data_IF_850002212685
#
_entry.id   IF_850002212685
#
_cell.length_a   1.000
_cell.length_b   1.000
_cell.length_c   1.000
_cell.angle_alpha   90.00
_cell.angle_beta   90.00
_cell.angle_gamma   90.00
#
_symmetry.space_group_name_H-M   'P 1'
#
loop_
_entity.id
_entity.type
_entity.pdbx_description
1 polymer ?
#
# COMPACT_ATOMS: atom_id res chain seq x y z
N UNK A 1 20.84 12.67 26.96
CA UNK A 1 21.79 13.62 26.34
C UNK A 1 22.38 13.39 25.15
N UNK A 2 22.12 13.91 24.20
CA UNK A 2 22.97 13.86 22.62
C UNK A 2 24.63 13.70 23.26
N UNK A 3 25.55 13.33 22.83
CA UNK A 3 26.78 13.20 23.01
C UNK A 3 27.98 14.57 22.31
N UNK A 4 28.55 15.35 23.18
CA UNK A 4 29.30 16.60 23.08
C UNK A 4 30.53 16.19 22.23
N UNK A 5 30.93 16.95 21.13
CA UNK A 5 31.95 16.79 20.01
C UNK A 5 32.80 17.97 19.90
N UNK A 6 34.16 17.79 20.01
CA UNK A 6 34.97 18.90 19.32
C UNK A 6 35.63 19.27 18.46
N UNK A 7 35.39 20.23 17.43
CA UNK A 7 36.78 20.69 16.51
C UNK A 7 37.14 22.18 16.36
N UNK A 8 38.32 21.81 16.99
CA UNK A 8 39.42 23.33 17.49
C UNK A 8 39.02 23.31 18.85
N UNK A 9 38.53 24.35 18.87
CA UNK A 9 37.82 24.70 20.51
C UNK A 9 36.79 25.14 20.71
N UNK A 10 35.64 24.41 19.83
CA UNK A 10 34.17 24.24 19.64
C UNK A 10 33.55 23.21 20.04
N UNK A 11 32.67 22.78 21.26
CA UNK A 11 32.18 21.73 21.67
C UNK A 11 30.82 21.64 21.38
N UNK A 12 30.34 20.64 20.69
CA UNK A 12 28.96 20.58 19.99
C UNK A 12 28.22 19.10 19.35
N UNK A 13 27.06 18.63 19.73
CA UNK A 13 26.65 17.00 19.90
C UNK A 13 26.77 16.52 18.64
N UNK A 14 27.31 15.34 18.42
CA UNK A 14 27.28 14.03 17.49
C UNK A 14 26.90 13.03 17.78
N UNK A 15 25.92 12.27 17.45
CA UNK A 15 26.18 10.79 16.43
C UNK A 15 25.18 10.42 15.40
N UNK A 16 25.45 10.35 14.07
CA UNK A 16 25.39 9.75 12.70
C UNK A 16 26.06 9.41 12.28
N UNK A 17 27.10 8.14 12.14
CA UNK A 17 28.14 7.66 10.89
C UNK A 17 28.59 8.64 10.13
N UNK A 18 30.28 7.92 10.54
CA UNK A 18 31.09 8.41 9.93
C UNK A 18 31.44 7.47 8.65
N UNK A 19 30.50 7.57 7.13
CA UNK A 19 31.01 6.60 6.27
C UNK A 19 32.56 6.89 5.60
N UNK A 20 33.44 6.06 5.20
CA UNK A 20 34.04 6.76 3.79
C UNK A 20 33.87 6.46 2.42
N UNK A 21 33.74 8.23 1.94
CA UNK A 21 33.86 7.97 0.82
C UNK A 21 34.44 7.10 -0.30
N UNK A 22 33.90 6.60 -1.35
CA UNK A 22 35.29 5.84 -2.48
C UNK A 22 34.85 6.32 -3.68
N UNK A 23 35.68 6.38 -4.37
CA UNK A 23 35.58 6.85 -5.57
C UNK A 23 34.71 5.39 -6.57
N UNK A 24 34.25 5.85 -7.95
CA UNK A 24 34.58 4.40 -8.35
C UNK A 24 35.09 3.74 -8.81
N UNK A 25 36.42 4.02 -9.06
CA UNK A 25 38.07 3.19 -8.95
C UNK A 25 38.22 2.57 -7.33
N UNK A 26 37.42 2.38 -5.96
CA UNK A 26 37.69 2.50 -4.57
C UNK A 26 38.62 2.96 -3.96
N UNK A 27 39.08 4.23 -4.89
CA UNK A 27 40.13 5.14 -3.70
C UNK A 27 39.41 6.06 -2.99
N UNK A 28 39.50 5.79 -2.01
CA UNK A 28 39.03 7.37 -0.38
C UNK A 28 39.20 8.41 -1.05
N UNK A 29 38.04 8.90 -0.71
CA UNK A 29 37.98 10.38 -1.63
C UNK A 29 37.39 11.24 -0.32
N UNK A 30 37.04 10.57 1.40
CA UNK A 30 37.08 11.61 2.27
C UNK A 30 36.06 10.53 3.76
N UNK A 31 35.58 11.20 4.15
CA UNK A 31 34.37 10.84 5.29
C UNK A 31 32.85 11.65 5.05
N UNK A 32 32.29 11.05 4.90
CA UNK A 32 30.78 11.79 5.34
C UNK A 32 30.10 11.38 6.49
N UNK A 33 30.04 12.51 7.08
CA UNK A 33 29.59 12.85 8.65
C UNK A 33 27.72 13.35 9.05
N UNK A 34 27.05 12.55 9.16
CA UNK A 34 25.76 12.96 8.95
C UNK A 34 24.86 13.58 10.03
N UNK A 35 23.93 14.40 10.36
CA UNK A 35 23.45 14.71 11.72
C UNK A 35 21.70 15.84 11.32
N UNK A 36 21.70 16.08 9.96
CA UNK A 36 20.39 16.68 10.22
C UNK A 36 20.27 16.80 8.01
N UNK A 37 19.42 16.92 7.61
CA UNK A 37 19.50 17.06 6.22
C UNK A 37 18.91 15.79 5.22
N UNK A 38 18.32 15.92 4.15
CA UNK A 38 18.17 15.46 2.96
C UNK A 38 19.68 14.78 2.07
N UNK A 39 19.88 13.22 2.31
CA UNK A 39 21.15 12.92 1.55
C UNK A 39 21.45 13.50 -0.08
N UNK A 40 22.69 13.97 -0.64
CA UNK A 40 23.02 14.06 -1.74
C UNK A 40 22.75 12.95 -2.22
N UNK A 41 22.15 12.40 -4.05
CA UNK A 41 21.69 11.91 -4.77
C UNK A 41 23.02 11.12 -5.70
N UNK A 42 23.87 11.91 -5.25
CA UNK A 42 25.09 11.45 -6.14
C UNK A 42 25.92 10.53 -5.11
N UNK A 43 25.84 9.68 -4.18
CA UNK A 43 27.22 9.40 -3.40
C UNK A 43 26.31 8.06 -3.25
N UNK A 44 27.31 6.40 -3.91
CA UNK A 44 27.24 5.39 -3.59
C UNK A 44 27.48 5.39 -2.55
N UNK A 45 26.56 5.45 -1.78
CA UNK A 45 27.09 5.41 0.06
C UNK A 45 25.70 4.71 0.57
N UNK A 46 25.73 3.13 1.20
CA UNK A 46 24.61 2.98 2.05
C UNK A 46 23.77 3.66 2.83
N UNK A 47 23.31 4.01 2.81
CA UNK A 47 22.22 5.08 3.34
C UNK A 47 21.27 4.33 4.19
N UNK A 48 20.89 4.56 5.79
CA UNK A 48 20.09 3.92 6.64
C UNK A 48 19.36 4.67 6.99
N UNK A 49 18.22 4.46 7.36
CA UNK A 49 17.77 5.43 8.69
C UNK A 49 16.87 4.30 9.65
N UNK A 50 17.44 4.91 10.72
CA UNK A 50 17.14 4.38 12.27
C UNK A 50 15.91 5.41 12.72
N UNK A 51 15.22 4.67 13.37
CA UNK A 51 14.17 5.00 14.48
C UNK A 51 13.94 4.17 15.61
N UNK A 52 13.08 4.73 16.25
CA UNK A 52 12.59 4.07 18.03
C UNK A 52 11.34 3.71 17.91
N UNK A 53 10.63 4.03 16.26
CA UNK A 53 8.98 3.38 16.70
C UNK A 53 8.81 1.71 16.55
N UNK A 54 7.93 1.17 16.54
CA UNK A 54 6.90 -0.10 16.47
C UNK A 54 6.36 0.50 15.62
N UNK A 55 6.66 0.00 14.19
CA UNK A 55 5.87 -0.12 13.05
C UNK A 55 5.24 -1.05 12.82
N UNK A 56 3.96 -1.39 11.93
CA UNK A 56 3.02 -2.54 11.75
C UNK A 56 2.15 -2.64 12.77
N UNK A 57 1.68 -1.91 13.18
CA UNK A 57 0.11 -1.93 13.16
C UNK A 57 -0.77 -0.97 12.39
N UNK A 58 -1.87 -1.55 11.49
CA UNK A 58 -2.90 -0.71 11.14
C UNK A 58 -3.56 1.08 11.98
N UNK A 59 -3.18 0.44 13.05
CA UNK A 59 -3.39 1.82 14.25
C UNK A 59 -2.31 2.28 14.62
N UNK A 60 -2.37 2.68 15.86
CA UNK A 60 -1.76 3.45 16.55
C UNK A 60 -0.18 2.61 17.05
N UNK A 61 0.84 3.22 17.26
CA UNK A 61 1.93 2.67 17.25
C UNK A 61 2.79 3.19 18.28
N UNK A 62 2.59 2.28 19.45
CA UNK A 62 2.47 2.68 20.89
C UNK A 62 3.59 2.20 21.76
N UNK A 63 4.44 1.14 20.89
CA UNK A 63 5.53 0.55 21.82
C UNK A 63 6.82 0.73 20.77
N UNK A 64 8.14 0.76 21.35
CA UNK A 64 9.45 1.47 20.82
C UNK A 64 10.20 0.03 20.61
N UNK A 65 10.68 -0.58 19.33
CA UNK A 65 11.77 -1.85 19.65
C UNK A 65 12.80 -1.42 18.66
N UNK A 66 12.43 -0.11 18.34
CA UNK A 66 13.84 0.09 17.33
C UNK A 66 14.03 -0.52 15.94
N UNK A 67 15.25 -0.03 15.12
CA UNK A 67 15.49 -0.59 14.06
C UNK A 67 15.78 0.08 12.80
N UNK A 68 16.62 -0.41 11.99
CA UNK A 68 17.08 0.90 10.99
C UNK A 68 16.92 -0.35 9.06
N UNK A 69 16.43 0.34 8.85
CA UNK A 69 16.40 0.15 7.18
C UNK A 69 17.61 0.81 6.07
N UNK A 70 17.59 0.09 4.90
CA UNK A 70 18.16 0.75 3.89
C UNK A 70 17.43 1.26 2.82
N UNK A 71 17.46 2.91 2.70
CA UNK A 71 16.43 3.53 2.11
C UNK A 71 16.67 3.58 1.33
N UNK A 72 17.24 3.21 0.28
CA UNK A 72 17.93 2.97 -1.33
C UNK A 72 17.48 1.90 -1.92
N UNK A 73 17.27 0.93 -1.08
CA UNK A 73 16.53 -0.68 -1.62
C UNK A 73 15.20 -0.29 -1.37
N UNK A 74 14.12 -0.98 -2.54
CA UNK A 74 12.95 -0.68 -3.08
C UNK A 74 12.36 -1.46 -2.30
N UNK A 75 11.57 -1.07 -1.78
CA UNK A 75 10.50 -1.73 -0.66
C UNK A 75 9.91 -2.73 -1.42
N UNK A 76 9.72 -4.09 -1.30
CA UNK A 76 9.06 -4.92 -2.23
C UNK A 76 8.21 -5.49 -1.85
N UNK A 77 6.92 -6.04 -1.61
CA UNK A 77 5.94 -6.83 -0.86
C UNK A 77 5.56 -8.08 -2.05
N UNK A 78 6.64 -8.59 -1.90
CA UNK A 78 6.88 -9.90 -2.64
C UNK A 78 5.84 -11.35 -1.95
N UNK A 79 5.12 -11.56 -3.32
CA UNK A 79 3.75 -12.96 -2.61
C UNK A 79 4.19 -13.82 -3.98
N UNK A 80 3.92 -15.12 -3.90
CA UNK A 80 3.99 -16.39 -4.32
C UNK A 80 2.85 -17.46 -4.20
N UNK A 81 2.24 -17.55 -5.24
CA UNK A 81 1.52 -19.30 -5.08
C UNK A 81 1.77 -19.95 -4.46
N UNK A 82 2.81 -20.70 -4.91
CA UNK A 82 3.84 -21.85 -4.51
C UNK A 82 4.22 -21.45 -3.12
N UNK A 83 4.30 -20.50 -2.77
CA UNK A 83 4.90 -20.41 -0.80
C UNK A 83 3.79 -20.15 -0.03
N UNK A 84 3.11 -18.99 -0.59
CA UNK A 84 2.33 -18.15 0.29
C UNK A 84 0.34 -18.70 0.33
N UNK A 85 0.37 -20.14 -0.29
CA UNK A 85 -0.75 -20.62 -0.18
C UNK A 85 -1.98 -20.36 0.70
N UNK A 86 -2.04 -20.03 2.07
CA UNK A 86 -2.32 -19.51 3.10
C UNK A 86 -3.02 -18.27 2.55
N UNK A 87 -2.62 -17.70 1.77
CA UNK A 87 -3.48 -16.50 1.20
C UNK A 87 -3.71 -15.99 -0.21
N UNK A 88 -3.91 -17.25 -0.47
CA UNK A 88 -3.92 -17.82 -2.55
C UNK A 88 -4.75 -16.66 -3.01
N UNK A 89 -6.25 -17.06 -2.38
CA UNK A 89 -7.46 -16.05 -2.64
C UNK A 89 -7.04 -14.49 -3.32
N UNK A 90 -6.36 -13.74 -2.24
CA UNK A 90 -5.55 -12.16 -2.16
C UNK A 90 -4.70 -12.03 -3.32
N UNK A 91 -4.02 -13.29 -3.44
CA UNK A 91 -2.79 -13.20 -4.20
C UNK A 91 -3.47 -13.26 -5.92
N UNK A 92 -4.41 -14.01 -6.04
CA UNK A 92 -5.38 -13.97 -7.25
C UNK A 92 -5.79 -12.88 -7.74
N UNK A 93 -6.75 -12.43 -6.30
CA UNK A 93 -6.64 -10.78 -6.56
C UNK A 93 -6.01 -9.90 -7.24
N UNK A 94 -5.35 -9.89 -6.34
CA UNK A 94 -4.22 -8.99 -6.45
C UNK A 94 -3.26 -8.62 -7.56
N UNK A 95 -2.90 -9.93 -8.28
CA UNK A 95 -2.61 -10.67 -9.45
C UNK A 95 -3.46 -9.67 -10.88
N UNK A 96 -4.95 -9.93 -10.79
CA UNK A 96 -5.52 -10.08 -11.35
C UNK A 96 -5.96 -8.11 -11.75
N UNK A 97 -5.43 -7.34 -10.35
CA UNK A 97 -6.17 -6.58 -10.16
C UNK A 97 -4.89 -5.70 -11.31
N UNK A 98 -3.77 -5.87 -11.21
CA UNK A 98 -2.18 -5.49 -11.40
C UNK A 98 -2.25 -5.50 -13.33
N UNK A 99 -2.40 -6.61 -13.82
CA UNK A 99 -2.60 -6.95 -14.70
C UNK A 99 -3.38 -6.08 -15.86
N UNK A 100 -3.19 -5.56 -16.49
CA UNK A 100 -3.66 -4.16 -17.36
C UNK A 100 -4.59 -5.38 -18.50
N UNK A 101 -4.13 -6.31 -18.73
CA UNK A 101 -4.72 -7.30 -19.88
C UNK A 101 -6.28 -7.68 -19.56
N UNK A 102 -6.66 -8.10 -17.55
CA UNK A 102 -7.26 -8.79 -17.28
C UNK A 102 -8.24 -7.85 -16.46
N UNK A 103 -7.67 -7.03 -15.85
CA UNK A 103 -7.91 -5.85 -14.56
C UNK A 103 -9.74 -4.94 -15.05
N UNK A 104 -9.93 -5.00 -16.23
CA UNK A 104 -11.02 -4.30 -16.61
C UNK A 104 -12.57 -5.55 -16.37
N UNK A 105 -11.97 -6.77 -16.14
CA UNK A 105 -12.85 -7.89 -15.70
C UNK A 105 -12.92 -7.51 -13.99
N UNK A 106 -12.63 -6.54 -13.26
CA UNK A 106 -12.45 -6.53 -11.98
C UNK A 106 -13.25 -5.78 -11.58
N UNK A 107 -13.93 -5.70 -10.25
CA UNK A 107 -15.13 -4.80 -9.64
C UNK A 107 -14.32 -3.93 -8.73
N UNK A 108 -15.27 -2.51 -8.70
CA UNK A 108 -16.11 -2.24 -9.28
C UNK A 108 -15.58 -1.96 -11.22
N UNK A 109 -16.36 -2.51 -11.82
CA UNK A 109 -16.01 -1.93 -13.44
C UNK A 109 -15.67 -0.26 -13.64
N UNK A 110 -14.92 -0.45 -14.32
CA UNK A 110 -14.52 1.15 -14.81
C UNK A 110 -14.91 1.27 -16.01
N UNK A 111 -15.75 2.58 -16.52
CA UNK A 111 -16.06 2.70 -17.99
C UNK A 111 -15.94 4.12 -18.26
N UNK A 112 -15.88 4.52 -19.77
CA UNK A 112 -16.22 6.02 -19.58
C UNK A 112 -17.36 6.62 -19.20
N UNK A 113 -17.08 7.80 -18.28
CA UNK A 113 -17.88 8.54 -18.03
C UNK A 113 -18.34 8.51 -16.28
N UNK A 114 -17.71 7.15 -15.89
CA UNK A 114 -18.10 6.75 -14.28
C UNK A 114 -17.02 7.47 -13.45
N UNK A 115 -17.22 8.46 -12.84
CA UNK A 115 -16.60 9.12 -11.65
C UNK A 115 -17.46 8.34 -10.48
N UNK A 116 -16.75 8.68 -9.60
CA UNK A 116 -17.02 8.48 -8.14
C UNK A 116 -17.98 9.83 -7.62
N UNK A 117 -17.29 11.16 -8.42
CA UNK A 117 -18.04 12.37 -7.92
C UNK A 117 -19.36 12.60 -8.35
N UNK A 118 -20.46 12.58 -7.40
CA UNK A 118 -22.02 12.80 -7.42
C UNK A 118 -22.58 11.44 -7.35
N UNK A 119 -21.80 10.32 -7.08
CA UNK A 119 -22.59 8.87 -7.13
C UNK A 119 -23.44 8.52 -5.85
N UNK A 120 -24.54 8.45 -6.50
CA UNK A 120 -25.29 7.95 -5.06
C UNK A 120 -24.83 6.82 -4.39
N UNK A 121 -24.28 7.27 -2.97
CA UNK A 121 -23.84 6.15 -2.19
C UNK A 121 -24.35 4.67 -1.64
N UNK A 122 -25.65 4.79 -2.07
CA UNK A 122 -26.40 3.45 -2.20
C UNK A 122 -26.52 3.26 -3.38
N UNK A 123 -25.99 3.70 -4.43
CA UNK A 123 -26.06 2.17 -5.64
C UNK A 123 -24.57 2.47 -6.30
N UNK A 124 -24.17 0.57 -6.04
CA UNK A 124 -22.69 0.29 -6.80
C UNK A 124 -22.85 0.74 -8.34
N UNK A 125 -21.77 0.40 -8.95
CA UNK A 125 -21.54 0.32 -10.40
C UNK A 125 -22.37 -1.13 -10.66
N UNK A 126 -23.37 -0.94 -11.85
CA UNK A 126 -23.54 -2.35 -12.44
C UNK A 126 -22.95 -3.56 -12.66
N UNK A 127 -23.14 -4.43 -12.37
CA UNK A 127 -22.39 -5.81 -12.39
C UNK A 127 -22.72 -5.98 -13.92
N UNK A 128 -21.49 -7.01 -14.44
CA UNK A 128 -21.72 -7.72 -15.35
C UNK A 128 -20.56 -6.96 -16.68
N UNK A 129 -20.43 -7.73 -17.62
CA UNK A 129 -20.03 -7.16 -18.89
C UNK A 129 -20.71 -6.36 -19.48
N UNK A 130 -20.97 -5.35 -19.43
CA UNK A 130 -21.85 -4.25 -20.70
C UNK A 130 -20.63 -3.82 -21.80
N UNK A 131 -19.67 -4.80 -22.05
CA UNK A 131 -18.97 -4.68 -23.49
C UNK A 131 -18.12 -3.44 -23.53
N UNK A 132 -18.00 -2.13 -22.45
CA UNK A 132 -17.75 -1.00 -22.68
C UNK A 132 -16.49 -0.80 -21.30
N UNK A 133 -16.26 -1.58 -20.79
CA UNK A 133 -15.49 -1.96 -19.60
C UNK A 133 -13.82 -1.51 -20.42
N UNK A 134 -13.51 -0.39 -19.07
CA UNK A 134 -12.36 0.06 -20.00
C UNK A 134 -11.13 -0.56 -18.58
N UNK A 135 -9.85 -0.80 -19.24
CA UNK A 135 -8.92 -1.36 -18.03
C UNK A 135 -8.18 -0.17 -17.11
N UNK A 136 -8.13 -0.31 -15.89
CA UNK A 136 -7.47 -0.03 -14.69
C UNK A 136 -6.34 0.80 -14.11
N UNK A 137 -6.24 1.86 -14.68
CA UNK A 137 -4.89 2.55 -13.88
C UNK A 137 -4.62 2.28 -12.39
N UNK A 138 -4.00 1.06 -12.06
CA UNK A 138 -3.69 0.69 -10.19
C UNK A 138 -2.43 0.56 -10.41
N UNK A 139 -1.89 1.23 -9.35
CA UNK A 139 -0.84 1.67 -9.13
C UNK A 139 0.16 0.19 -8.16
N UNK A 140 1.73 0.18 -8.10
CA UNK A 140 1.90 -0.40 -6.62
C UNK A 140 2.62 -1.72 -7.87
N UNK A 141 2.66 -1.87 -9.01
CA UNK A 141 3.35 -2.97 -9.46
C UNK A 141 4.77 -2.87 -9.68
N UNK A 142 5.28 -3.44 -8.78
CA UNK A 142 6.47 -3.73 -9.22
C UNK A 142 7.59 -4.12 -10.68
N UNK A 143 6.92 -4.62 -11.20
CA UNK A 143 6.98 -5.58 -12.73
C UNK A 143 6.70 -4.53 -13.68
N UNK A 144 5.84 -3.33 -13.59
CA UNK A 144 6.19 -2.30 -14.92
C UNK A 144 6.85 -1.13 -14.60
N UNK A 145 6.84 -0.73 -15.68
CA UNK A 145 8.00 0.40 -15.92
C UNK A 145 7.75 2.10 -14.90
N UNK A 146 9.32 2.54 -13.92
CA UNK A 146 8.73 3.25 -13.18
C UNK A 146 8.51 4.50 -13.78
N UNK A 147 7.83 4.72 -14.93
CA UNK A 147 7.95 5.91 -15.19
C UNK A 147 6.05 5.58 -15.77
N UNK A 148 5.65 4.76 -15.16
CA UNK A 148 4.58 4.62 -15.70
C UNK A 148 3.22 4.79 -14.76
N UNK A 149 2.04 5.30 -14.38
CA UNK A 149 1.43 4.95 -13.47
C UNK A 149 1.07 3.77 -12.80
N UNK A 150 1.36 2.75 -13.60
CA UNK A 150 1.09 1.29 -12.85
C UNK A 150 2.69 0.97 -11.99
N UNK A 151 3.46 1.87 -12.77
CA UNK A 151 4.72 1.57 -11.79
C UNK A 151 5.10 2.63 -10.74
N UNK A 152 3.98 3.15 -10.33
CA UNK A 152 4.10 4.23 -9.31
C UNK A 152 4.09 3.64 -8.24
N UNK A 153 4.86 3.94 -6.67
CA UNK A 153 4.31 3.25 -5.61
C UNK A 153 3.71 3.55 -5.02
N UNK A 154 3.20 2.77 -3.74
CA UNK A 154 2.21 2.65 -2.48
C UNK A 154 3.12 3.50 -1.53
N UNK A 155 1.75 3.85 -0.75
CA UNK A 155 2.52 5.02 0.29
C UNK A 155 1.00 4.53 1.81
N UNK A 156 2.16 4.11 2.46
CA UNK A 156 1.40 4.08 3.94
C UNK A 156 0.27 4.93 4.16
N UNK A 157 -0.99 4.70 4.40
CA UNK A 157 -1.84 6.05 4.51
C UNK A 157 -1.67 7.06 5.90
N UNK A 158 -2.05 8.11 6.18
CA UNK A 158 -2.19 8.47 7.07
C UNK A 158 -3.29 8.16 8.53
N UNK A 159 -3.27 8.24 9.00
CA UNK A 159 -4.30 7.68 10.48
C UNK A 159 -5.40 8.28 9.93
N UNK A 160 -6.81 7.13 10.31
CA UNK A 160 -7.92 7.92 9.49
C UNK A 160 -8.55 7.44 8.07
N UNK A 161 -7.53 7.56 7.26
CA UNK A 161 -7.82 7.37 5.66
C UNK A 161 -8.15 5.94 5.72
N UNK A 162 -7.83 4.57 6.51
CA UNK A 162 -8.11 3.49 6.21
C UNK A 162 -9.09 3.25 6.52
N UNK A 163 -10.46 3.64 7.14
CA UNK A 163 -11.45 3.45 7.39
C UNK A 163 -12.38 4.38 5.87
N UNK A 164 -11.82 5.80 5.93
CA UNK A 164 -12.39 6.61 4.77
C UNK A 164 -12.32 5.84 3.57
N UNK A 165 -11.21 5.28 3.14
CA UNK A 165 -10.91 4.01 1.53
C UNK A 165 -12.30 3.17 1.89
N UNK A 166 -12.52 2.27 3.24
CA UNK A 166 -13.16 1.13 3.33
C UNK A 166 -14.55 1.42 3.05
N UNK A 167 -14.46 2.90 3.43
CA UNK A 167 -16.41 3.45 4.02
C UNK A 167 -16.56 3.90 2.47
N UNK A 168 -15.62 3.83 1.17
CA UNK A 168 -16.85 4.27 -0.34
C UNK A 168 -16.65 2.85 -0.78
N UNK A 169 -16.98 1.84 -0.25
CA UNK A 169 -17.61 0.47 -0.89
C UNK A 169 -18.50 -0.23 0.59
N UNK A 170 -18.43 0.57 1.61
CA UNK A 170 -18.93 -0.60 3.07
C UNK A 170 -19.86 0.23 3.64
N UNK A 171 -20.64 -0.50 4.57
CA UNK A 171 -21.09 0.60 5.74
C UNK A 171 -22.18 1.65 5.22
N UNK A 172 -22.49 1.59 3.50
CA UNK A 172 -23.82 2.13 3.48
C UNK A 172 -25.25 1.03 2.86
N UNK A 173 -25.96 1.19 3.34
CA UNK A 173 -26.97 0.27 2.41
C UNK A 173 -27.27 0.72 0.84
N UNK A 174 -27.69 -0.47 0.35
CA UNK A 174 -27.92 0.16 -1.27
C UNK A 174 -28.46 -0.81 -1.94
N UNK A 175 -29.22 -0.71 -3.15
CA UNK A 175 -30.39 -1.38 -3.52
C UNK A 175 -29.76 -0.98 -5.48
N UNK A 176 -29.45 -2.43 -5.90
CA UNK A 176 -29.53 -2.72 -7.41
C UNK A 176 -30.54 -2.95 -7.90
N UNK A 177 -31.69 -1.95 -8.63
CA UNK A 177 -33.29 -2.97 -8.45
C UNK A 177 -33.06 -3.25 -10.02
N UNK A 178 -31.92 -3.37 -11.15
CA UNK A 178 -31.62 -3.88 -12.18
C UNK A 178 -31.34 -5.41 -11.74
N UNK A 179 -30.73 -5.60 -10.99
CA UNK A 179 -30.43 -7.18 -10.17
C UNK A 179 -31.28 -7.93 -8.78
N UNK A 180 -32.43 -6.77 -8.91
CA UNK A 180 -33.16 -7.49 -7.96
C UNK A 180 -32.40 -7.79 -6.19
N UNK A 181 -31.27 -6.77 -6.07
CA UNK A 181 -30.54 -7.19 -4.72
C UNK A 181 -30.16 -6.07 -4.25
N UNK A 182 -30.83 -6.24 -2.60
CA UNK A 182 -30.47 -5.03 -1.82
C UNK A 182 -29.46 -5.64 -0.62
N UNK A 183 -28.91 -5.21 -0.55
CA UNK A 183 -27.99 -5.12 1.05
C UNK A 183 -28.54 -3.96 2.40
N UNK A 184 -28.67 -4.69 3.36
CA UNK A 184 -28.82 -4.15 4.39
C UNK A 184 -27.68 -3.38 4.83
N UNK A 185 -27.56 -2.31 5.81
CA UNK A 185 -26.49 -1.74 6.83
C UNK A 185 -25.24 -2.54 7.26
N UNK A 186 -24.39 -2.50 7.17
CA UNK A 186 -23.06 -3.08 7.23
C UNK A 186 -22.68 -3.93 6.02
N UNK A 187 -23.32 -4.06 5.25
CA UNK A 187 -22.96 -4.72 4.13
C UNK A 187 -21.84 -4.27 3.14
N UNK A 188 -21.12 -5.02 2.06
CA UNK A 188 -19.97 -4.37 1.21
C UNK A 188 -20.33 -4.59 0.00
N UNK A 189 -19.64 -3.57 -1.15
CA UNK A 189 -19.86 -4.35 -2.61
C UNK A 189 -19.74 -5.56 -2.73
N UNK A 190 -18.50 -5.90 -2.50
CA UNK A 190 -18.17 -7.95 -2.52
C UNK A 190 -19.23 -8.49 -2.46
N UNK A 191 -20.34 -8.80 -1.18
CA UNK A 191 -21.85 -9.26 -1.03
C UNK A 191 -22.09 -9.34 -2.35
N UNK A 192 -22.21 -7.99 -3.35
CA UNK A 192 -23.03 -7.53 -4.90
C UNK A 192 -21.82 -8.50 -5.69
N UNK A 193 -20.64 -8.21 -5.87
CA UNK A 193 -19.70 -8.34 -7.10
C UNK A 193 -19.38 -9.80 -6.70
N UNK A 194 -19.49 -10.44 -5.75
CA UNK A 194 -19.07 -11.86 -5.35
C UNK A 194 -19.51 -12.49 -4.55
N UNK A 195 -21.11 -12.46 -5.03
CA UNK A 195 -22.62 -13.22 -4.35
C UNK A 195 -21.93 -14.60 -4.32
N UNK A 196 -21.41 -15.38 -5.29
CA UNK A 196 -21.17 -16.63 -5.65
C UNK A 196 -20.21 -17.04 -4.59
N UNK A 197 -19.41 -16.64 -4.06
CA UNK A 197 -18.38 -16.73 -3.35
C UNK A 197 -18.96 -16.75 -1.81
N UNK A 198 -19.34 -15.96 -1.76
CA UNK A 198 -20.18 -15.94 -0.61
C UNK A 198 -21.26 -17.14 -0.34
N UNK A 199 -22.02 -17.30 -1.30
CA UNK A 199 -23.18 -18.88 -1.33
C UNK A 199 -22.18 -19.88 -0.95
N UNK A 200 -20.98 -19.84 -2.18
CA UNK A 200 -20.45 -21.23 -1.82
C UNK A 200 -19.38 -20.78 0.07
N UNK A 201 -19.03 -20.27 0.83
CA UNK A 201 -18.22 -20.56 1.54
C UNK A 201 -19.23 -19.68 3.11
N UNK A 202 -20.28 -19.21 3.05
CA UNK A 202 -21.06 -18.53 3.84
C UNK A 202 -20.42 -17.21 3.79
N UNK A 203 -21.80 -16.36 4.75
CA UNK A 203 -21.35 -14.71 4.40
C UNK A 203 -20.42 -14.65 5.61
N UNK A 204 -20.14 -15.27 6.98
CA UNK A 204 -19.36 -15.05 8.07
C UNK A 204 -17.91 -15.34 7.57
N UNK A 205 -17.70 -16.23 6.42
CA UNK A 205 -16.26 -16.82 6.33
C UNK A 205 -15.77 -15.65 4.83
N UNK A 206 -16.70 -15.05 4.69
CA UNK A 206 -16.21 -14.21 3.77
C UNK A 206 -16.02 -12.70 3.35
N UNK A 207 -14.50 -12.19 3.28
CA UNK A 207 -14.41 -10.94 3.92
C UNK A 207 -13.78 -10.02 2.58
N UNK A 208 -14.28 -8.87 2.40
CA UNK A 208 -14.08 -8.28 1.20
C UNK A 208 -12.19 -7.65 1.28
N UNK A 209 -11.43 -7.87 0.37
CA UNK A 209 -10.50 -7.63 0.04
C UNK A 209 -10.63 -6.77 -0.73
N UNK A 210 -9.37 -5.61 -1.34
CA UNK A 210 -8.93 -4.92 -1.97
C UNK A 210 -7.89 -4.49 -2.36
N UNK A 211 -7.88 -3.80 -3.59
CA UNK A 211 -6.63 -3.38 -3.54
C UNK A 211 -6.44 -1.69 -4.72
N UNK A 212 -5.55 -1.17 -4.80
CA UNK A 212 -4.97 -0.78 -3.65
C UNK A 212 -5.35 -0.71 -2.14
N UNK A 213 -4.35 -1.48 -1.38
CA UNK A 213 -5.21 -1.65 -0.26
C UNK A 213 -5.73 -0.49 0.89
N UNK A 214 -6.04 -0.61 1.53
CA UNK A 214 -7.27 0.86 2.32
C UNK A 214 -5.90 1.20 3.09
N UNK A 215 -5.49 0.71 3.55
CA UNK A 215 -4.23 0.65 4.52
C UNK A 215 -3.02 1.73 3.54
N UNK A 216 -3.29 2.13 2.15
CA UNK A 216 -2.46 2.98 1.31
C UNK A 216 -3.42 4.55 0.81
N UNK A 217 -2.51 5.07 0.63
CA UNK A 217 -3.26 6.78 0.00
C UNK A 217 -3.48 6.60 -1.47
N UNK A 218 -3.39 5.52 -2.33
CA UNK A 218 -3.97 5.09 -3.30
C UNK A 218 -5.40 4.48 -3.10
N UNK A 219 -5.77 3.67 -1.85
CA UNK A 219 -6.93 3.00 -1.85
C UNK A 219 -7.93 4.10 -2.38
N UNK A 220 -9.43 3.16 -2.68
CA UNK A 220 -10.51 3.35 -2.68
C UNK A 220 -11.27 4.96 -3.22
N UNK A 221 -10.78 5.66 -1.97
CA UNK A 221 -10.88 7.18 -1.63
C UNK A 221 -10.47 8.08 -2.62
N UNK A 222 -8.82 8.05 -2.97
CA UNK A 222 -8.18 8.61 -3.77
C UNK A 222 -8.35 8.13 -5.30
N UNK A 223 -8.68 6.76 -5.93
CA UNK A 223 -8.33 6.32 -6.74
C UNK A 223 -9.30 6.29 -7.82
N UNK A 224 -10.78 6.47 -7.28
CA UNK A 224 -11.88 7.04 -7.71
C UNK A 224 -12.47 5.54 -8.76
N UNK A 225 -12.12 4.29 -8.59
CA UNK A 225 -12.84 3.35 -9.38
C UNK A 225 -11.65 2.66 -10.03
N UNK A 226 -10.14 3.40 -9.90
CA UNK A 226 -9.31 2.36 -10.71
C UNK A 226 -8.53 1.60 -8.56
N UNK A 227 -9.36 1.34 -8.38
CA UNK A 227 -9.25 -0.15 -7.26
C UNK A 227 -10.06 -1.22 -8.01
N UNK A 228 -9.90 -2.67 -7.32
CA UNK A 228 -10.58 -4.04 -7.49
C UNK A 228 -10.72 -4.14 -6.18
N UNK A 229 -11.89 -4.75 -6.14
CA UNK A 229 -13.06 -5.06 -4.55
C UNK A 229 -12.72 -6.92 -5.03
N UNK A 230 -12.95 -7.56 -4.06
CA UNK A 230 -12.99 -9.28 -4.35
C UNK A 230 -13.54 -9.69 -2.97
N UNK A 231 -15.19 -10.46 -2.76
CA UNK A 231 -14.61 -11.44 -2.18
C UNK A 231 -13.82 -12.38 -1.57
N UNK A 232 -12.92 -12.78 -0.74
CA UNK A 232 -12.36 -13.70 -0.40
C UNK A 232 -12.29 -14.83 0.96
N UNK A 233 -12.11 -15.74 1.17
CA UNK A 233 -12.00 -16.25 2.04
C UNK A 233 -11.45 -15.49 3.52
N UNK A 234 -12.30 -15.44 4.37
CA UNK A 234 -11.57 -14.50 5.36
C UNK A 234 -10.46 -15.31 5.99
N UNK A 235 -10.11 -16.42 6.16
CA UNK A 235 -8.87 -16.54 6.91
C UNK A 235 -7.61 -16.36 5.96
N UNK A 236 -7.79 -16.66 4.37
CA UNK A 236 -6.57 -15.89 3.37
C UNK A 236 -6.87 -14.56 3.69
N UNK A 237 -8.02 -13.43 4.02
CA UNK A 237 -7.62 -12.06 3.63
C UNK A 237 -7.35 -12.27 5.08
N UNK A 238 -7.37 -12.33 6.77
CA UNK A 238 -6.43 -12.36 7.60
C UNK A 238 -4.99 -12.16 7.83
N UNK A 239 -4.81 -13.63 6.83
CA UNK A 239 -3.18 -14.34 6.74
C UNK A 239 -2.85 -13.01 5.70
N UNK A 240 -3.10 -12.84 5.07
CA UNK A 240 -2.54 -11.36 3.73
C UNK A 240 -2.44 -10.70 4.64
N UNK A 241 -3.25 -10.37 5.85
CA UNK A 241 -3.46 -8.57 6.31
C UNK A 241 -2.32 -8.60 7.67
N UNK A 242 -2.03 -10.00 7.58
CA UNK A 242 -0.33 -9.97 8.95
C UNK A 242 0.38 -9.89 8.47
N UNK A 243 0.80 -10.88 7.45
CA UNK A 243 1.85 -10.71 6.32
C UNK A 243 2.28 -9.38 6.18
N UNK A 244 1.19 -8.52 5.79
CA UNK A 244 1.12 -6.77 5.08
C UNK A 244 1.71 -6.03 6.36
N UNK A 245 1.34 -6.73 7.63
CA UNK A 245 1.27 -5.74 8.93
C UNK A 245 2.91 -5.96 9.08
N UNK A 246 3.24 -7.34 9.24
CA UNK A 246 4.72 -7.26 9.55
C UNK A 246 5.69 -6.91 8.53
N UNK A 247 5.58 -6.83 6.63
CA UNK A 247 5.98 -6.02 6.31
C UNK A 247 6.32 -4.44 6.38
N UNK A 248 4.88 -3.73 6.68
CA UNK A 248 5.38 -2.69 7.12
C UNK A 248 6.23 -2.05 8.40
N UNK A 249 5.75 -2.98 9.19
CA UNK A 249 7.14 -3.43 10.28
C UNK A 249 8.75 -3.63 10.04
N UNK A 250 9.01 -4.53 9.21
CA UNK A 250 10.43 -4.97 9.07
C UNK A 250 10.83 -3.76 8.07
N UNK A 251 10.31 -3.60 7.39
CA UNK A 251 10.70 -2.73 6.30
C UNK A 251 10.27 -1.21 6.38
N UNK A 252 9.89 -0.49 7.97
CA UNK A 252 9.66 0.81 8.52
C UNK A 252 8.83 1.62 7.57
N UNK A 253 8.05 0.76 7.27
CA UNK A 253 7.16 1.75 6.62
C UNK A 253 6.35 2.93 7.50
N UNK A 254 6.72 4.22 7.11
CA UNK A 254 5.96 5.13 8.45
C UNK A 254 4.57 5.40 7.06
N UNK A 255 3.63 5.92 8.30
CA UNK A 255 2.43 6.99 7.49
C UNK A 255 3.01 7.80 6.44
N UNK A 256 1.81 8.17 5.54
CA UNK A 256 2.84 9.47 4.60
C UNK A 256 1.51 10.72 5.37
N UNK A 257 2.30 11.51 5.70
CA UNK A 257 1.61 13.06 5.93
C UNK A 257 2.38 13.76 4.86
N UNK A 258 1.75 14.20 3.93
CA UNK A 258 1.75 14.94 3.11
C UNK A 258 1.98 16.65 3.55
N UNK A 259 1.23 16.90 4.88
CA UNK A 259 0.96 18.05 5.46
C UNK A 259 2.18 18.49 6.79
N UNK A 260 2.62 17.49 7.39
CA UNK A 260 3.72 17.65 8.73
C UNK A 260 4.81 17.31 8.26
N UNK A 261 5.05 15.94 7.06
CA UNK A 261 6.28 15.83 6.60
C UNK A 261 6.48 15.98 5.05
N UNK A 262 7.63 17.53 5.20
CA UNK A 262 7.62 18.39 4.46
C UNK A 262 9.04 17.42 4.04
N UNK A 263 9.74 16.54 4.46
CA UNK A 263 11.03 15.83 3.78
C UNK A 263 10.79 14.20 2.95
N UNK A 264 10.80 14.52 2.23
CA UNK A 264 10.88 12.92 1.55
C UNK A 264 10.92 11.77 2.11
N UNK A 265 11.86 11.71 3.21
CA UNK A 265 12.81 10.91 3.55
C UNK A 265 11.77 9.95 4.82
N UNK A 266 10.00 10.36 4.86
CA UNK A 266 8.82 9.76 5.63
C UNK A 266 8.55 8.95 4.61
N UNK A 267 8.91 9.24 3.04
CA UNK A 267 7.65 8.76 2.14
C UNK A 267 7.84 7.41 1.52
N UNK A 268 8.76 6.24 2.35
CA UNK A 268 8.40 5.05 2.52
C UNK A 268 7.45 4.46 1.62
N UNK A 269 8.51 4.74 -0.22
CA UNK A 269 7.08 3.61 -1.45
C UNK A 269 7.33 2.26 -0.92
N UNK A 270 6.60 1.74 -1.30
CA UNK A 270 6.48 0.47 -1.52
C UNK A 270 6.04 -0.20 -2.56
N UNK A 271 6.32 -1.34 -3.30
CA UNK A 271 5.45 -1.95 -4.63
C UNK A 271 5.03 -3.51 -3.97
N UNK A 272 4.41 -3.75 -4.69
CA UNK A 272 3.65 -5.43 -4.84
C UNK A 272 4.41 -6.26 -5.76
N UNK A 273 5.02 -7.39 -5.88
CA UNK A 273 5.64 -8.13 -6.73
C UNK A 273 4.38 -9.73 -6.42
N UNK A 274 4.33 -10.32 -7.51
CA UNK A 274 3.50 -11.89 -7.46
C UNK A 274 4.99 -12.67 -8.40
N UNK A 275 5.43 -13.31 -7.40
CA UNK A 275 6.07 -14.35 -8.49
C UNK A 275 5.67 -15.75 -8.38
N UNK A 276 5.48 -16.17 -9.65
CA UNK A 276 5.66 -17.75 -9.64
C UNK A 276 6.40 -19.00 -8.91
#
# INVERSE_FOLDING_TARGET
MPALTQYKENKGRLPLWDQELLSEKGKRLGVVRWGQGIPANHLWSPSFRCDWRALGNFGEETANNGGCIYIRADRVFTMSKSRDEEFLDVINHIEKALNAATNAGTYPPFRPGDTTDGRVKSRPPVKGPLGNELPKVISGNYAAPPDTPAGAPLWRAAKGVYKKNRAVFSGTPFSVPEDNYDLPYGGTYCRYYSKEVYQQYGYRYVQCDEYPFASTEQGALKDKIHYSILGVRETHNQAHGDALKAFYGHYRLLDYDPVNTITKVSDSPFWVEIVN
#
